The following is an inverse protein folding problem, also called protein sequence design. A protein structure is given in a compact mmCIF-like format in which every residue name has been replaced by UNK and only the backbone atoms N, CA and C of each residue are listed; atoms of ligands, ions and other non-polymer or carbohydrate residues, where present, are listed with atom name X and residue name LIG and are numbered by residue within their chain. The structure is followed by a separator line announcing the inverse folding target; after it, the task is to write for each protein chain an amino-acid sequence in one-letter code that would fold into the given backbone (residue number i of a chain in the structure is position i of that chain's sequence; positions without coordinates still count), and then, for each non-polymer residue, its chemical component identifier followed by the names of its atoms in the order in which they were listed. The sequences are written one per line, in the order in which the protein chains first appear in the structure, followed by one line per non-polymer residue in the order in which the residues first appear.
data_IF_082553103056
#
_entry.id   IF_082553103056
#
_cell.length_a   1.000
_cell.length_b   1.000
_cell.length_c   1.000
_cell.angle_alpha   90.00
_cell.angle_beta   90.00
_cell.angle_gamma   90.00
#
_symmetry.space_group_name_H-M   'P 1'
#
loop_
_entity.id
_entity.type
_entity.pdbx_description
1 polymer ?
#
# COMPACT_ATOMS: atom_id res chain seq x y z
N UNK A 1 23.72 2.07 27.16
CA UNK A 1 22.26 2.67 27.56
C UNK A 1 21.54 2.44 26.32
N UNK A 2 20.93 1.66 26.55
CA UNK A 2 19.62 1.47 24.87
C UNK A 2 18.69 2.45 25.27
N UNK A 3 18.83 3.30 24.40
CA UNK A 3 17.53 4.14 23.96
C UNK A 3 16.21 3.97 23.87
N UNK A 4 15.04 4.38 24.92
CA UNK A 4 13.65 3.71 24.52
C UNK A 4 13.52 4.35 22.84
N UNK A 5 12.78 3.13 22.69
CA UNK A 5 11.89 2.74 21.02
C UNK A 5 10.89 4.15 21.19
N UNK A 6 10.66 4.47 20.32
CA UNK A 6 9.57 6.05 20.33
C UNK A 6 8.91 5.04 18.58
N UNK A 7 7.28 5.48 18.55
CA UNK A 7 7.01 5.24 17.65
C UNK A 7 7.48 6.74 16.90
N UNK A 8 7.17 5.95 15.16
CA UNK A 8 7.72 6.92 13.89
C UNK A 8 6.79 7.89 13.49
N UNK A 9 5.32 7.60 14.24
CA UNK A 9 4.21 8.27 13.75
C UNK A 9 2.91 7.97 15.13
N UNK A 10 2.51 8.67 15.15
CA UNK A 10 1.34 8.12 16.41
C UNK A 10 -0.53 9.05 15.14
N UNK A 11 -0.72 7.99 14.75
CA UNK A 11 -2.34 8.67 14.04
C UNK A 11 -2.70 7.26 13.10
N UNK A 12 -3.52 7.55 12.22
CA UNK A 12 -4.23 6.44 11.27
C UNK A 12 -3.46 6.09 10.10
N UNK A 13 -3.25 5.22 9.41
CA UNK A 13 -2.76 5.43 7.90
C UNK A 13 -3.75 4.91 7.41
N UNK A 14 -4.70 5.86 6.80
CA UNK A 14 -5.84 5.24 5.96
C UNK A 14 -5.75 4.88 4.97
N UNK A 15 -4.72 5.59 3.95
CA UNK A 15 -4.53 5.14 2.39
C UNK A 15 -3.05 4.47 2.32
N UNK A 16 -2.78 4.34 0.92
CA UNK A 16 -1.37 4.30 0.51
C UNK A 16 -0.78 5.38 0.31
N UNK A 17 -1.23 6.43 0.37
CA UNK A 17 -0.71 7.62 0.18
C UNK A 17 0.09 8.43 1.89
N UNK A 18 -1.03 7.99 2.64
CA UNK A 18 -0.90 8.19 3.91
C UNK A 18 0.36 7.35 4.57
N UNK A 19 0.96 6.14 4.11
CA UNK A 19 1.86 5.55 3.95
C UNK A 19 3.18 5.79 3.39
N UNK A 20 2.72 6.20 2.47
CA UNK A 20 4.39 6.70 1.49
C UNK A 20 4.38 8.28 1.78
N UNK A 21 3.69 9.18 2.86
CA UNK A 21 4.20 10.37 3.29
C UNK A 21 4.63 9.91 4.33
N UNK A 22 4.64 8.90 5.15
CA UNK A 22 5.78 8.70 6.59
C UNK A 22 6.75 8.18 5.75
N UNK A 23 6.54 7.04 4.95
CA UNK A 23 8.00 7.02 4.02
C UNK A 23 8.83 7.84 3.88
N UNK A 24 8.51 8.96 3.08
CA UNK A 24 9.00 9.99 2.72
C UNK A 24 9.57 10.63 3.85
N UNK A 25 8.61 10.48 4.65
CA UNK A 25 8.92 11.72 5.81
C UNK A 25 10.54 10.82 6.98
N UNK A 26 10.51 9.57 6.79
CA UNK A 26 11.46 8.90 7.33
C UNK A 26 13.14 9.06 6.16
N UNK A 27 12.59 8.68 4.85
CA UNK A 27 13.89 9.22 4.04
C UNK A 27 14.43 10.54 3.84
N UNK A 28 13.44 11.90 4.25
CA UNK A 28 14.42 13.20 4.42
C UNK A 28 14.67 13.10 5.86
N UNK A 29 14.33 12.47 6.38
CA UNK A 29 15.05 12.64 7.80
C UNK A 29 14.34 13.33 9.03
N UNK A 30 13.29 13.71 8.48
CA UNK A 30 12.06 14.28 9.43
C UNK A 30 11.09 13.35 10.50
N UNK A 31 11.44 12.33 9.95
CA UNK A 31 11.30 11.05 11.03
C UNK A 31 12.13 10.78 11.02
N UNK A 32 12.63 9.11 12.50
CA UNK A 32 12.81 8.61 12.56
C UNK A 32 12.84 7.00 11.79
N UNK A 33 13.28 6.36 11.37
CA UNK A 33 13.07 4.49 11.50
C UNK A 33 13.34 4.07 12.71
N UNK A 34 12.27 2.46 13.36
CA UNK A 34 13.21 2.44 14.27
C UNK A 34 14.50 1.23 14.50
N UNK A 35 15.24 1.64 15.08
CA UNK A 35 16.62 1.02 14.46
C UNK A 35 16.77 -0.50 15.21
N UNK A 36 15.66 -1.19 15.79
CA UNK A 36 15.13 -2.36 16.76
C UNK A 36 13.96 -2.31 16.82
N UNK A 37 13.64 -3.85 17.30
CA UNK A 37 12.76 -4.24 17.81
C UNK A 37 12.01 -4.02 19.21
N UNK A 38 11.03 -3.95 19.73
CA UNK A 38 10.48 -3.40 20.61
C UNK A 38 10.73 -4.50 21.76
N UNK A 39 11.43 -4.45 23.32
CA UNK A 39 11.82 -4.92 23.79
C UNK A 39 10.64 -5.44 24.61
N UNK A 40 10.57 -6.70 25.37
CA UNK A 40 8.83 -7.45 26.22
C UNK A 40 8.56 -5.92 27.06
N UNK A 41 9.40 -5.69 27.60
CA UNK A 41 9.11 -4.35 28.82
C UNK A 41 8.29 -3.29 28.09
N UNK A 42 9.26 -2.43 27.13
CA UNK A 42 8.56 -1.63 25.93
C UNK A 42 6.96 -1.81 25.37
N UNK A 43 7.00 -3.31 25.14
CA UNK A 43 5.67 -3.36 24.25
C UNK A 43 4.23 -2.77 24.80
N UNK A 44 4.09 -3.17 26.19
CA UNK A 44 2.66 -2.49 26.64
C UNK A 44 2.43 -0.77 26.19
N UNK A 45 3.25 -0.16 26.03
CA UNK A 45 3.64 1.22 25.87
C UNK A 45 3.50 1.05 23.79
N UNK A 46 4.15 0.67 23.42
CA UNK A 46 4.18 0.35 22.09
C UNK A 46 3.36 0.35 21.17
N UNK A 47 2.99 -1.02 21.68
CA UNK A 47 1.98 -1.76 20.78
C UNK A 47 0.48 -1.12 21.10
N UNK A 48 -0.25 -0.07 20.76
CA UNK A 48 -1.39 0.35 21.31
C UNK A 48 -1.81 0.90 20.01
N UNK A 49 -3.05 1.40 19.90
CA UNK A 49 -3.86 2.10 19.13
C UNK A 49 -2.97 3.85 18.87
N UNK A 50 -2.51 4.03 17.14
CA UNK A 50 -2.47 5.29 17.10
C UNK A 50 -1.17 5.13 16.51
N UNK A 51 -0.22 4.07 17.28
CA UNK A 51 1.72 4.15 16.87
C UNK A 51 1.59 3.22 15.87
N UNK A 52 2.32 3.99 15.14
CA UNK A 52 2.91 3.64 13.72
C UNK A 52 4.73 3.52 13.66
N UNK A 53 5.17 2.63 13.21
CA UNK A 53 6.69 2.08 13.03
C UNK A 53 6.95 2.03 11.80
N UNK A 54 8.29 2.68 11.57
CA UNK A 54 8.95 2.20 10.27
C UNK A 54 10.05 1.82 10.41
N UNK A 55 10.62 0.63 9.75
CA UNK A 55 12.34 0.14 10.04
C UNK A 55 12.49 0.06 8.46
N UNK A 56 13.60 0.13 8.01
CA UNK A 56 14.66 -0.52 7.32
C UNK A 56 15.71 -1.67 7.58
N UNK A 57 15.25 -2.98 6.47
CA UNK A 57 15.66 -4.05 6.91
C UNK A 57 16.59 -4.70 7.52
N UNK A 58 17.89 -3.43 6.44
CA UNK A 58 19.40 -4.11 6.65
C UNK A 58 20.01 -3.18 8.22
N UNK A 59 19.92 -1.88 8.42
CA UNK A 59 20.14 -1.50 9.52
C UNK A 59 19.54 -1.48 10.37
N UNK A 60 18.04 -1.97 10.53
CA UNK A 60 17.67 -2.42 11.65
C UNK A 60 17.65 -4.09 12.14
N UNK A 61 18.12 -4.68 11.08
CA UNK A 61 18.09 -6.27 10.83
C UNK A 61 16.53 -6.81 11.26
N UNK A 62 15.77 -6.52 11.12
CA UNK A 62 14.61 -7.02 11.45
C UNK A 62 13.68 -7.24 9.83
N UNK A 63 13.21 -8.63 10.00
CA UNK A 63 13.35 -8.51 8.83
C UNK A 63 11.52 -9.20 8.62
N UNK A 64 10.55 -9.19 9.76
CA UNK A 64 9.60 -9.36 10.28
C UNK A 64 8.90 -8.83 11.44
N UNK A 65 8.50 -8.03 11.78
CA UNK A 65 7.81 -7.52 12.66
C UNK A 65 7.33 -8.40 14.11
N UNK A 66 7.77 -8.27 15.49
CA UNK A 66 7.25 -9.39 16.54
C UNK A 66 7.10 -8.53 17.14
N UNK A 67 5.43 -8.52 18.20
CA UNK A 67 5.10 -7.39 18.93
C UNK A 67 4.50 -8.50 20.30
N UNK A 68 4.50 -9.60 20.35
CA UNK A 68 3.65 -10.60 21.48
C UNK A 68 2.65 -10.76 21.12
N UNK A 69 1.62 -10.15 20.50
CA UNK A 69 0.21 -9.97 20.57
C UNK A 69 0.03 -11.02 19.50
N UNK A 70 -1.46 -12.19 20.06
CA UNK A 70 -2.45 -12.98 19.33
C UNK A 70 -2.70 -12.49 17.91
N UNK A 71 -2.20 -12.75 16.88
CA UNK A 71 -3.46 -11.88 15.34
C UNK A 71 -3.85 -13.12 14.74
N UNK A 72 -4.71 -12.69 13.95
CA UNK A 72 -5.51 -13.83 13.05
C UNK A 72 -4.51 -13.78 11.88
N UNK A 73 -4.94 -14.81 11.15
CA UNK A 73 -4.84 -14.81 9.71
C UNK A 73 -5.08 -13.75 8.86
N UNK A 74 -3.86 -13.33 8.54
CA UNK A 74 -3.40 -11.99 7.33
C UNK A 74 -5.33 -12.09 6.71
N UNK A 75 -5.70 -10.73 5.94
CA UNK A 75 -6.39 -10.63 4.56
C UNK A 75 -5.77 -9.73 4.20
N UNK A 76 -6.12 -9.40 2.77
CA UNK A 76 -6.13 -8.02 1.95
C UNK A 76 -6.44 -6.97 2.10
N UNK A 77 -6.56 -5.68 2.06
CA UNK A 77 -7.28 -4.87 2.37
C UNK A 77 -6.34 -3.30 1.77
N UNK A 78 -6.75 -3.50 0.17
CA UNK A 78 -6.42 -3.16 -0.77
C UNK A 78 -4.36 -3.00 -0.87
N UNK A 79 -4.00 -2.48 -0.93
CA UNK A 79 -2.49 -2.63 -0.53
C UNK A 79 -1.49 -2.97 0.60
N UNK A 80 -2.73 -3.19 2.05
CA UNK A 80 -1.91 -3.32 2.84
C UNK A 80 -2.32 -5.22 3.22
N UNK A 81 -1.44 -5.58 4.00
CA UNK A 81 -2.17 -6.78 4.98
C UNK A 81 -2.17 -6.11 6.76
N UNK A 82 -3.66 -6.93 6.58
CA UNK A 82 -4.61 -6.80 7.78
C UNK A 82 -4.55 -7.93 8.76
N UNK A 83 -4.26 -7.33 10.08
CA UNK A 83 -4.73 -8.54 10.95
C UNK A 83 -5.32 -7.99 12.12
N UNK A 84 -6.43 -9.06 13.14
CA UNK A 84 -7.03 -8.44 14.18
C UNK A 84 -6.56 -9.14 15.08
N UNK A 85 -6.52 -8.74 16.61
CA UNK A 85 -6.36 -9.22 17.88
C UNK A 85 -7.36 -10.67 18.09
N UNK A 86 -6.67 -11.41 18.91
CA UNK A 86 -7.55 -12.58 19.09
C UNK A 86 -7.76 -12.73 20.58
N UNK A 87 -8.52 -13.56 21.34
CA UNK A 87 -8.83 -13.48 22.59
C UNK A 87 -7.96 -14.61 23.21
N UNK A 88 -7.34 -15.23 22.66
CA UNK A 88 -6.67 -16.31 22.41
C UNK A 88 -5.54 -17.12 21.77
N UNK A 89 -4.26 -17.35 21.74
CA UNK A 89 -3.57 -17.97 21.20
C UNK A 89 -4.32 -19.19 20.20
N UNK A 90 -4.16 -19.65 18.90
CA UNK A 90 -4.34 -20.90 18.16
C UNK A 90 -3.47 -22.31 19.27
N UNK A 91 -5.01 -22.83 20.24
CA UNK A 91 -4.17 -24.17 20.87
C UNK A 91 -3.23 -24.82 20.00
N UNK A 92 -2.07 -25.79 20.51
CA UNK A 92 -1.44 -26.17 19.80
C UNK A 92 -2.11 -27.36 19.05
N UNK A 93 -1.48 -27.69 17.75
CA UNK A 93 -2.12 -28.55 16.84
C UNK A 93 -3.73 -27.83 16.21
N UNK A 94 -4.62 -26.52 16.49
CA UNK A 94 -5.66 -26.22 16.28
C UNK A 94 -5.12 -25.82 15.17
N UNK A 95 -6.24 -25.95 13.54
CA UNK A 95 -5.82 -25.77 12.54
C UNK A 95 -6.79 -24.32 12.33
N UNK A 96 -5.53 -23.11 11.60
CA UNK A 96 -6.61 -21.70 11.75
C UNK A 96 -7.42 -21.59 10.51
N UNK A 97 -8.75 -22.08 10.65
CA UNK A 97 -9.67 -21.95 9.85
C UNK A 97 -10.88 -20.97 10.37
N UNK A 98 -11.14 -20.35 9.41
CA UNK A 98 -12.02 -19.00 9.61
C UNK A 98 -13.58 -20.47 10.24
N UNK A 99 -14.15 -19.66 11.76
CA UNK A 99 -14.91 -20.18 11.86
C UNK A 99 -16.22 -20.14 10.65
N UNK A 100 -16.55 -21.61 10.28
CA UNK A 100 -17.98 -21.67 9.58
C UNK A 100 -19.73 -21.18 10.27
N UNK A 101 -19.99 -19.74 9.44
CA UNK A 101 -21.09 -19.72 10.17
C UNK A 101 -22.21 -20.84 10.26
N UNK A 102 -22.85 -20.60 11.24
CA UNK A 102 -24.37 -22.00 10.73
C UNK A 102 -25.23 -20.63 10.19
N UNK A 103 -25.92 -21.58 8.55
CA UNK A 103 -26.90 -20.90 7.98
C UNK A 103 -27.98 -20.75 8.68
N UNK A 104 -28.24 -19.26 9.10
CA UNK A 104 -29.33 -18.76 9.80
C UNK A 104 -30.74 -18.85 8.91
N UNK A 105 -31.30 -20.00 8.80
CA UNK A 105 -32.80 -20.14 7.96
C UNK A 105 -33.80 -19.39 8.46
N UNK A 106 -33.58 -17.85 7.55
CA UNK A 106 -34.85 -16.93 8.71
C UNK A 106 -35.85 -17.41 8.25
N UNK A 107 -36.44 -17.67 9.03
CA UNK A 107 -38.01 -17.33 9.50
C UNK A 107 -38.29 -17.03 10.64
N UNK A 108 -38.63 -15.37 10.61
CA UNK A 108 -38.59 -14.47 11.74
C UNK A 108 -38.34 -13.39 11.32
N UNK A 109 -39.71 -12.21 10.97
CA UNK A 109 -39.68 -11.12 11.53
C UNK A 109 -39.54 -10.47 12.68
N UNK A 110 -38.24 -9.96 12.95
CA UNK A 110 -37.95 -9.35 14.14
C UNK A 110 -37.24 -8.03 14.40
N UNK A 111 -37.60 -7.41 14.35
CA UNK A 111 -37.45 -5.93 14.90
C UNK A 111 -35.75 -5.54 14.35
N UNK A 112 -35.92 -4.89 13.40
CA UNK A 112 -34.08 -4.18 12.85
C UNK A 112 -33.51 -3.35 14.13
N UNK A 113 -32.22 -4.42 15.18
CA UNK A 113 -31.28 -3.42 15.32
C UNK A 113 -30.73 -2.67 15.01
N UNK A 114 -29.77 -1.51 15.02
CA UNK A 114 -29.03 -1.02 14.54
C UNK A 114 -27.64 -1.91 14.33
N UNK A 115 -27.72 -3.15 14.45
CA UNK A 115 -26.58 -4.00 13.43
C UNK A 115 -26.08 -3.81 12.22
N UNK A 116 -26.69 -3.34 11.48
CA UNK A 116 -26.24 -3.87 10.48
C UNK A 116 -25.45 -2.64 9.57
N UNK A 117 -25.42 -1.42 9.95
CA UNK A 117 -24.59 -0.34 9.59
C UNK A 117 -23.20 -0.25 10.54
N UNK A 118 -23.25 -0.49 11.41
CA UNK A 118 -22.03 -0.60 11.99
C UNK A 118 -20.71 -1.94 11.38
N UNK A 119 -21.19 -2.99 11.19
CA UNK A 119 -20.89 -3.74 10.35
C UNK A 119 -19.84 -3.13 8.94
N UNK A 120 -20.59 -2.37 8.49
CA UNK A 120 -20.23 -1.74 6.68
C UNK A 120 -19.02 -1.01 7.27
N UNK A 121 -19.22 -0.18 8.16
CA UNK A 121 -18.32 0.96 8.38
C UNK A 121 -17.02 -0.21 9.24
N UNK A 122 -17.11 -1.48 9.77
CA UNK A 122 -15.99 -1.85 10.30
C UNK A 122 -15.22 -2.74 9.14
N UNK A 123 -16.06 -3.00 7.99
CA UNK A 123 -15.18 -3.81 7.09
C UNK A 123 -14.42 -2.81 5.97
N UNK A 124 -14.62 -1.12 5.92
CA UNK A 124 -13.78 -0.42 5.71
C UNK A 124 -12.21 -0.40 6.21
N UNK A 125 -12.36 -0.56 7.53
CA UNK A 125 -11.11 -0.82 8.31
C UNK A 125 -10.47 -2.05 8.14
N UNK A 126 -11.61 -3.34 8.45
CA UNK A 126 -11.01 -4.49 8.98
C UNK A 126 -10.82 -5.77 7.56
N UNK A 127 -11.57 -4.69 6.65
CA UNK A 127 -12.17 -5.85 5.30
C UNK A 127 -13.00 -7.14 5.48
N UNK A 128 -12.37 -8.61 5.54
CA UNK A 128 -13.08 -9.76 5.57
C UNK A 128 -13.11 -10.28 7.52
N UNK A 129 -12.37 -9.63 8.05
CA UNK A 129 -11.76 -10.14 9.38
C UNK A 129 -13.46 -9.40 10.51
N UNK A 130 -14.01 -9.39 10.28
CA UNK A 130 -15.48 -9.15 10.74
C UNK A 130 -15.53 -10.37 11.81
N UNK A 131 -16.02 -11.87 11.87
CA UNK A 131 -16.87 -12.92 12.16
C UNK A 131 -15.88 -14.11 11.87
N UNK A 132 -15.04 -13.67 11.34
CA UNK A 132 -14.02 -15.14 11.01
C UNK A 132 -13.81 -15.99 11.95
N UNK A 133 -13.28 -15.09 13.07
CA UNK A 133 -12.36 -15.85 14.29
C UNK A 133 -12.85 -15.37 15.65
N UNK A 134 -12.35 -16.07 16.73
CA UNK A 134 -12.48 -15.68 18.51
C UNK A 134 -11.58 -14.32 18.92
N UNK A 135 -12.42 -13.10 17.89
CA UNK A 135 -11.74 -11.98 18.00
C UNK A 135 -11.72 -11.11 19.49
N UNK A 136 -10.98 -10.07 19.87
CA UNK A 136 -10.71 -9.81 21.48
C UNK A 136 -11.49 -8.58 21.19
N UNK A 137 -12.48 -8.37 21.76
CA UNK A 137 -13.50 -7.50 21.99
C UNK A 137 -13.29 -6.18 22.31
N UNK A 138 -13.43 -4.85 21.17
CA UNK A 138 -12.45 -3.65 21.23
C UNK A 138 -10.90 -4.21 20.70
N UNK A 139 -10.50 -5.35 20.21
CA UNK A 139 -9.49 -5.83 20.10
C UNK A 139 -8.48 -4.58 18.89
N UNK A 140 -6.85 -4.79 19.05
CA UNK A 140 -6.31 -3.95 18.66
C UNK A 140 -6.59 -4.47 16.74
N UNK A 141 -6.01 -3.37 16.01
CA UNK A 141 -6.07 -3.84 14.06
C UNK A 141 -4.62 -3.38 14.33
N UNK A 142 -3.57 -4.25 13.51
CA UNK A 142 -2.72 -4.25 12.73
C UNK A 142 -2.53 -3.96 10.57
N UNK A 143 -1.80 -2.94 10.71
CA UNK A 143 -2.49 -2.53 9.59
C UNK A 143 -0.40 -2.65 8.76
N UNK A 144 -0.41 -3.60 8.08
CA UNK A 144 1.06 -3.54 7.27
C UNK A 144 1.08 -3.02 5.81
N UNK A 145 2.26 -2.59 5.66
CA UNK A 145 2.56 -2.57 3.56
C UNK A 145 4.14 -2.18 3.99
N UNK A 146 4.67 -2.62 2.67
CA UNK A 146 6.14 -2.26 2.75
C UNK A 146 6.51 -1.74 0.90
N UNK A 147 7.67 -1.49 1.18
CA UNK A 147 8.32 -0.73 -0.13
C UNK A 147 9.53 -1.18 -0.52
N UNK A 148 10.20 -1.09 -1.46
CA UNK A 148 11.60 -1.23 -1.66
C UNK A 148 12.10 0.49 -2.23
N UNK A 149 13.29 0.84 -1.53
CA UNK A 149 13.92 1.87 -1.87
C UNK A 149 15.47 1.59 -1.95
N UNK A 150 15.84 1.89 -3.23
CA UNK A 150 17.43 1.84 -3.97
C UNK A 150 17.59 0.57 -3.50
N UNK A 151 16.96 -0.53 -3.65
CA UNK A 151 16.91 -1.86 -3.77
C UNK A 151 17.10 -2.33 -2.14
N UNK A 152 16.45 -1.55 -1.38
CA UNK A 152 16.61 -1.95 0.17
C UNK A 152 14.89 -2.00 0.92
N UNK A 153 14.41 -3.19 1.62
CA UNK A 153 13.20 -2.98 2.09
C UNK A 153 12.72 -1.69 3.09
N UNK A 154 11.73 -1.56 3.12
CA UNK A 154 11.39 -1.09 4.34
C UNK A 154 9.68 -1.34 4.41
N UNK A 155 9.52 -1.47 5.78
CA UNK A 155 7.87 -2.14 6.10
C UNK A 155 7.44 -1.08 7.23
N UNK A 156 6.22 -0.91 6.52
CA UNK A 156 5.55 0.20 8.14
C UNK A 156 4.85 -0.76 8.20
N UNK A 157 4.06 -0.48 10.03
CA UNK A 157 3.55 -0.85 11.27
C UNK A 157 2.63 0.05 11.94
N UNK A 158 1.47 -0.67 11.33
CA UNK A 158 0.49 0.68 12.13
C UNK A 158 -0.42 -0.17 12.94
N UNK A 159 -0.84 0.36 13.84
CA UNK A 159 -1.93 -0.25 14.92
C UNK A 159 -2.94 0.54 15.00
N UNK A 160 -4.28 0.25 15.69
CA UNK A 160 -5.40 1.11 15.90
C UNK A 160 -6.44 0.18 16.16
N UNK A 161 -7.10 1.12 17.13
CA UNK A 161 -8.23 0.25 17.36
C UNK A 161 -9.87 0.75 16.04
N UNK A 162 -11.09 -0.08 16.25
CA UNK A 162 -12.18 0.61 15.00
C UNK A 162 -12.75 1.96 15.40
N UNK A 163 -12.56 1.74 17.14
CA UNK A 163 -13.51 2.89 18.04
C UNK A 163 -12.63 4.13 17.58
N UNK A 164 -11.30 3.88 17.67
CA UNK A 164 -10.39 5.48 17.65
C UNK A 164 -10.29 6.13 16.10
N UNK A 165 -10.24 5.24 15.36
CA UNK A 165 -10.77 5.62 14.06
C UNK A 165 -12.04 6.20 14.14
N UNK A 166 -13.46 5.43 14.06
CA UNK A 166 -14.13 6.42 13.87
C UNK A 166 -14.97 7.18 15.08
N UNK A 167 -14.16 7.58 16.08
CA UNK A 167 -14.42 8.37 17.17
C UNK A 167 -13.61 9.57 16.25
N UNK A 168 -12.92 9.54 15.17
CA UNK A 168 -12.04 10.46 14.62
C UNK A 168 -10.52 11.02 15.62
N UNK A 169 -10.11 10.39 16.24
CA UNK A 169 -8.94 10.72 17.50
C UNK A 169 -8.12 10.43 17.07
N UNK A 170 -7.45 9.80 15.57
CA UNK A 170 -6.65 9.31 14.74
C UNK A 170 -6.58 10.54 13.73
N UNK A 171 -5.11 11.47 13.65
CA UNK A 171 -5.11 12.07 12.46
C UNK A 171 -4.78 11.46 11.14
N UNK A 172 -4.54 11.36 10.12
CA UNK A 172 -3.77 10.79 9.24
C UNK A 172 -2.59 11.85 8.26
N UNK A 173 -1.53 11.00 8.05
CA UNK A 173 -0.47 11.90 7.55
C UNK A 173 -0.89 12.89 6.61
N UNK A 174 -1.67 12.44 5.67
CA UNK A 174 -2.06 13.86 4.47
C UNK A 174 -3.04 14.87 4.90
N UNK A 175 -3.87 14.98 6.36
CA UNK A 175 -4.18 15.73 6.84
C UNK A 175 -3.02 16.37 7.76
N UNK A 176 -2.17 15.79 8.42
CA UNK A 176 -1.87 16.62 9.63
C UNK A 176 -0.75 17.68 9.11
N UNK A 177 -0.71 18.48 9.96
CA UNK A 177 -0.21 20.19 9.67
C UNK A 177 1.90 19.85 9.18
N UNK A 178 2.25 18.82 9.77
CA UNK A 178 3.53 19.17 9.40
C UNK A 178 3.96 17.90 8.00
N UNK A 179 2.96 17.52 7.96
CA UNK A 179 3.42 15.82 6.63
C UNK A 179 2.72 16.68 5.60
N UNK A 180 0.83 17.05 5.86
CA UNK A 180 0.37 17.10 4.69
C UNK A 180 0.91 17.81 3.08
N UNK A 181 2.16 18.76 3.61
CA UNK A 181 2.80 18.78 2.26
C UNK A 181 3.99 18.62 1.50
N UNK A 182 4.02 17.02 2.82
CA UNK A 182 5.01 15.90 1.72
C UNK A 182 5.00 15.74 1.05
N UNK A 183 5.59 15.50 -0.41
CA UNK A 183 5.39 15.12 -1.77
C UNK A 183 6.22 13.82 -1.76
N UNK A 184 5.70 12.67 -1.48
CA UNK A 184 6.31 11.44 -1.58
C UNK A 184 7.41 11.82 -3.19
N UNK A 185 8.50 10.68 -3.01
CA UNK A 185 8.99 10.66 -4.68
C UNK A 185 8.72 9.90 -5.41
N UNK A 186 9.20 10.50 -6.72
CA UNK A 186 8.60 9.64 -7.75
C UNK A 186 8.67 8.15 -7.48
N UNK A 187 10.05 7.24 -7.35
CA UNK A 187 10.28 6.45 -6.78
C UNK A 187 9.36 5.62 -6.11
N UNK A 188 8.48 6.02 -4.74
CA UNK A 188 7.79 5.83 -4.33
C UNK A 188 6.59 5.20 -4.33
N UNK A 189 6.09 6.06 -5.86
CA UNK A 189 5.12 6.34 -6.67
C UNK A 189 4.51 5.32 -7.54
N UNK A 190 6.01 5.30 -8.47
CA UNK A 190 6.16 4.66 -9.55
C UNK A 190 6.51 2.66 -9.65
N UNK A 191 7.81 3.00 -8.52
CA UNK A 191 8.59 1.82 -8.78
C UNK A 191 7.95 0.26 -7.55
N UNK A 192 6.63 0.94 -7.13
CA UNK A 192 6.00 -0.23 -6.58
C UNK A 192 5.44 -1.29 -6.95
N UNK A 193 5.18 -2.67 -6.76
CA UNK A 193 4.35 -3.61 -7.33
C UNK A 193 2.86 -3.45 -6.23
N UNK A 194 2.35 -2.27 -5.92
CA UNK A 194 0.83 -2.30 -5.44
C UNK A 194 0.09 -3.34 -5.96
N UNK A 195 -0.98 -3.19 -5.43
CA UNK A 195 -2.11 -4.70 -5.50
C UNK A 195 -3.48 -3.84 -6.12
N UNK A 196 -3.79 -2.57 -5.78
CA UNK A 196 -4.45 -1.54 -5.85
C UNK A 196 -3.75 -0.08 -6.17
N UNK A 197 -4.74 0.18 -7.12
CA UNK A 197 -4.23 1.74 -7.19
C UNK A 197 -4.28 2.58 -6.01
N UNK A 198 -3.13 3.65 -6.24
CA UNK A 198 -2.91 4.45 -4.92
C UNK A 198 -3.99 5.61 -4.86
N UNK A 199 -5.06 5.30 -3.95
CA UNK A 199 -6.64 6.26 -3.54
C UNK A 199 -5.46 8.09 -3.36
N UNK A 200 -6.17 8.49 -4.26
CA UNK A 200 -5.76 10.39 -4.33
C UNK A 200 -5.09 10.51 -5.19
N UNK A 201 -4.19 9.08 -6.26
CA UNK A 201 -3.97 9.79 -7.67
C UNK A 201 -4.42 9.35 -8.72
N UNK A 202 -5.75 10.09 -8.73
CA UNK A 202 -5.87 10.29 -10.15
C UNK A 202 -4.77 11.16 -10.94
N UNK A 203 -3.59 10.72 -11.33
CA UNK A 203 -2.21 10.98 -12.23
C UNK A 203 -2.66 12.04 -12.89
N UNK A 204 -3.88 12.31 -13.15
CA UNK A 204 -4.30 13.28 -14.54
C UNK A 204 -5.10 14.18 -13.38
N UNK A 205 -5.10 14.30 -12.37
CA UNK A 205 -5.70 15.58 -11.80
C UNK A 205 -5.26 16.60 -10.43
N UNK A 206 -4.25 16.35 -9.92
CA UNK A 206 -3.66 16.63 -9.36
C UNK A 206 -1.89 17.46 -9.36
N UNK A 207 -2.41 18.73 -9.88
CA UNK A 207 -1.57 19.25 -10.90
C UNK A 207 -0.30 19.20 -9.82
N UNK A 208 -0.19 19.41 -8.60
CA UNK A 208 1.66 18.98 -7.35
C UNK A 208 2.08 18.00 -7.67
N UNK A 209 1.58 16.78 -7.77
CA UNK A 209 2.37 15.49 -8.35
C UNK A 209 2.77 15.40 -9.28
N UNK A 210 1.63 16.09 -10.73
CA UNK A 210 2.30 15.91 -12.02
C UNK A 210 3.47 17.25 -12.44
N UNK A 211 3.29 18.46 -11.84
CA UNK A 211 4.38 19.02 -11.51
C UNK A 211 5.81 18.89 -10.70
N UNK A 212 5.74 17.70 -9.80
CA UNK A 212 6.87 17.35 -9.25
C UNK A 212 7.82 15.88 -10.15
N UNK A 213 6.62 15.16 -10.17
CA UNK A 213 6.84 14.53 -11.69
C UNK A 213 7.90 15.12 -12.44
N UNK A 214 7.29 16.12 -12.95
CA UNK A 214 7.89 16.75 -14.92
C UNK A 214 8.89 17.28 -14.23
N UNK A 215 9.33 17.85 -13.18
CA UNK A 215 10.54 18.51 -12.42
C UNK A 215 11.59 17.08 -12.46
N UNK A 216 11.59 16.71 -11.62
CA UNK A 216 12.08 15.00 -11.48
C UNK A 216 12.94 14.33 -13.08
N UNK A 217 11.52 14.86 -13.80
CA UNK A 217 11.99 13.77 -15.55
C UNK A 217 12.44 15.02 -16.14
N UNK A 218 12.93 15.95 -15.35
CA UNK A 218 13.64 17.20 -16.58
C UNK A 218 13.10 18.15 -17.30
N UNK A 219 11.62 18.48 -17.23
CA UNK A 219 11.10 19.22 -17.61
C UNK A 219 10.65 20.43 -16.83
N UNK A 220 11.23 21.79 -17.52
CA UNK A 220 11.20 23.21 -16.74
C UNK A 220 9.50 23.65 -16.90
N UNK A 221 8.86 23.92 -15.50
CA UNK A 221 8.01 24.82 -15.65
C UNK A 221 8.11 26.18 -15.77
N UNK A 222 8.54 26.49 -16.83
CA UNK A 222 8.70 28.04 -16.42
C UNK A 222 7.88 29.20 -17.47
N UNK A 223 6.82 29.04 -17.97
CA UNK A 223 6.33 29.80 -18.37
C UNK A 223 4.96 29.84 -18.12
N UNK A 224 4.30 30.68 -17.23
CA UNK A 224 2.81 31.10 -16.94
C UNK A 224 2.54 32.29 -15.87
N UNK A 225 3.39 33.85 -16.01
CA UNK A 225 3.14 34.50 -16.15
C UNK A 225 2.72 35.73 -16.84
N UNK A 226 1.99 35.62 -17.65
CA UNK A 226 1.93 36.51 -18.24
C UNK A 226 0.34 37.23 -17.96
N UNK A 227 0.63 38.31 -17.75
CA UNK A 227 -0.82 39.63 -17.68
C UNK A 227 -0.99 39.65 -19.22
N UNK A 228 -2.68 39.16 -19.38
CA UNK A 228 -2.94 39.56 -20.63
C UNK A 228 -4.70 40.62 -19.86
N UNK A 229 -4.71 41.49 -20.28
CA UNK A 229 -6.40 41.85 -19.92
C UNK A 229 -6.84 41.85 -20.84
N UNK A 230 -8.52 42.16 -20.30
CA UNK A 230 -9.98 42.05 -21.23
C UNK A 230 -9.55 41.83 -22.34
N UNK A 231 -10.73 40.84 -22.94
CA UNK A 231 -11.26 41.34 -24.14
C UNK A 231 -12.16 39.87 -24.65
N UNK A 232 -13.96 40.26 -24.88
CA UNK A 232 -14.75 38.90 -24.39
C UNK A 232 -14.61 38.78 -25.70
N UNK A 233 -15.64 37.03 -25.88
CA UNK A 233 -15.73 36.55 -26.69
C UNK A 233 -16.14 34.91 -26.30
N UNK A 234 -16.91 34.43 -27.01
CA UNK A 234 -18.25 33.13 -26.95
C UNK A 234 -17.31 31.82 -26.57
N UNK A 235 -17.93 30.90 -25.76
CA UNK A 235 -18.20 29.96 -25.56
C UNK A 235 -17.55 28.63 -27.05
N UNK A 236 -16.91 27.77 -26.79
CA UNK A 236 -16.77 26.49 -27.03
C UNK A 236 -16.02 25.56 -26.50
N UNK A 237 -16.06 24.27 -26.78
CA UNK A 237 -15.22 22.76 -25.71
C UNK A 237 -13.48 23.50 -26.55
N UNK A 238 -12.45 23.40 -25.90
CA UNK A 238 -11.04 23.71 -26.16
C UNK A 238 -10.76 22.23 -25.48
N UNK A 239 -9.92 21.69 -26.15
CA UNK A 239 -9.14 20.76 -25.54
C UNK A 239 -7.88 21.17 -25.47
N UNK A 240 -7.52 21.11 -24.24
CA UNK A 240 -5.90 22.07 -23.71
C UNK A 240 -4.88 20.98 -24.82
N UNK A 241 -4.58 21.48 -26.01
CA UNK A 241 -3.31 20.86 -26.43
C UNK A 241 -2.20 21.55 -26.28
N UNK A 242 -1.05 21.02 -25.18
CA UNK A 242 0.02 21.11 -24.57
C UNK A 242 1.14 21.21 -25.71
N UNK A 243 1.68 22.54 -26.61
CA UNK A 243 2.68 21.76 -27.13
C UNK A 243 3.84 21.90 -26.62
N UNK A 244 4.58 20.70 -26.10
CA UNK A 244 5.85 20.64 -26.00
C UNK A 244 7.01 21.15 -27.06
N UNK A 245 7.93 21.92 -26.98
CA UNK A 245 8.94 21.96 -27.69
C UNK A 245 10.59 21.72 -26.98
N UNK A 246 10.83 20.65 -27.70
CA UNK A 246 12.47 20.08 -27.59
C UNK A 246 13.55 20.65 -27.31
N UNK A 247 13.74 20.91 -26.35
CA UNK A 247 15.41 22.08 -26.66
C UNK A 247 16.74 21.24 -26.22
N UNK A 248 17.01 21.31 -27.70
CA UNK A 248 18.48 20.20 -27.91
C UNK A 248 19.40 21.00 -27.19
N UNK A 249 20.03 19.83 -25.87
CA UNK A 249 21.33 20.76 -25.64
C UNK A 249 22.10 19.81 -26.47
N UNK A 250 22.89 20.12 -26.98
CA UNK A 250 24.35 19.43 -28.11
C UNK A 250 25.36 19.61 -26.29
N UNK A 251 25.84 18.53 -25.95
CA UNK A 251 27.68 17.75 -25.30
C UNK A 251 27.87 17.40 -26.09
N UNK A 252 29.10 17.26 -27.03
CA UNK A 252 29.91 16.54 -27.28
C UNK A 252 30.37 15.42 -26.56
N UNK A 253 30.80 14.72 -26.37
CA UNK A 253 31.69 13.28 -26.62
C UNK A 253 31.60 12.38 -27.09
N UNK A 254 33.09 11.74 -27.67
CA UNK A 254 32.55 10.68 -28.97
C UNK A 254 32.89 9.25 -28.30
N UNK A 255 32.48 7.94 -29.23
CA UNK A 255 32.69 7.26 -29.25
C UNK A 255 32.23 5.75 -28.04
N UNK A 256 32.08 4.89 -28.53
CA UNK A 256 31.50 3.94 -29.64
C UNK A 256 30.54 2.81 -29.23
N UNK A 257 29.82 2.52 -30.34
CA UNK A 257 29.00 0.97 -30.52
C UNK A 257 28.69 0.38 -29.62
N UNK A 258 27.27 -0.84 -29.32
CA UNK A 258 26.51 -0.72 -30.38
C UNK A 258 25.38 -1.63 -29.57
N UNK A 259 24.09 -1.00 -30.31
CA UNK A 259 23.24 -2.01 -30.91
C UNK A 259 22.51 -2.70 -29.47
N UNK A 260 21.34 -1.91 -29.55
CA UNK A 260 20.10 -2.97 -28.94
C UNK A 260 18.87 -2.22 -29.72
N UNK A 261 17.84 -2.99 -30.78
CA UNK A 261 17.10 -2.78 -31.50
C UNK A 261 15.67 -1.85 -30.71
N UNK A 262 15.34 -0.98 -31.36
CA UNK A 262 13.98 -0.17 -31.57
C UNK A 262 13.09 -0.76 -31.86
N UNK A 263 11.99 -1.44 -30.74
CA UNK A 263 10.47 -1.87 -30.96
C UNK A 263 9.30 -0.35 -30.87
N UNK A 264 8.74 0.05 -32.22
CA UNK A 264 7.93 1.36 -32.74
C UNK A 264 6.28 0.31 -31.98
N UNK A 265 5.39 0.68 -31.30
CA UNK A 265 4.35 0.32 -31.50
C UNK A 265 3.41 1.50 -32.30
N UNK A 266 3.00 1.00 -33.15
CA UNK A 266 1.89 1.49 -33.81
C UNK A 266 0.82 1.02 -33.19
N UNK A 267 -0.15 2.00 -32.80
CA UNK A 267 -1.66 1.67 -33.14
C UNK A 267 -2.30 1.76 -34.26
N UNK A 268 -3.20 0.17 -34.37
CA UNK A 268 -4.17 0.60 -35.50
C UNK A 268 -5.13 -0.28 -35.08
N UNK A 269 -6.27 0.15 -35.49
CA UNK A 269 -7.59 -0.62 -35.05
C UNK A 269 -8.56 -1.43 -35.46
N UNK A 270 -9.33 -2.00 -35.14
CA UNK A 270 -10.93 -2.50 -35.47
C UNK A 270 -10.56 -4.18 -36.43
N UNK A 271 -11.34 -4.91 -35.78
CA UNK A 271 -12.77 -5.71 -36.38
C UNK A 271 -11.85 -7.59 -37.07
N UNK A 272 -12.20 -8.00 -36.51
CA UNK A 272 -12.88 -9.61 -37.14
C UNK A 272 -12.80 -10.75 -37.06
N UNK A 273 -13.55 -12.00 -35.99
CA UNK A 273 -13.75 -13.08 -36.45
C UNK A 273 -12.82 -14.14 -37.14
N UNK A 274 -12.12 -15.13 -36.02
CA UNK A 274 -12.30 -16.44 -36.95
C UNK A 274 -11.82 -17.68 -36.43
N UNK A 275 -12.55 -18.69 -35.90
CA UNK A 275 -11.92 -19.99 -35.52
C UNK A 275 -10.50 -20.20 -36.25
N UNK A 276 -9.85 -21.38 -35.03
CA UNK A 276 -9.45 -22.53 -35.73
C UNK A 276 -8.79 -23.32 -34.67
N UNK A 277 -8.85 -24.56 -33.97
CA UNK A 277 -8.66 -25.27 -33.23
C UNK A 277 -7.15 -25.96 -33.58
N UNK A 278 -6.59 -26.22 -32.56
CA UNK A 278 -5.61 -27.47 -32.89
C UNK A 278 -4.40 -28.17 -31.53
N UNK A 279 -5.11 -29.36 -31.08
CA UNK A 279 -4.29 -30.49 -30.10
C UNK A 279 -2.94 -30.38 -30.81
N UNK A 280 -2.07 -30.96 -30.10
CA UNK A 280 -1.03 -31.89 -29.69
C UNK A 280 -0.15 -31.76 -28.97
N UNK A 281 -0.47 -32.61 -27.45
CA UNK A 281 0.47 -34.12 -27.31
C UNK A 281 1.07 -34.27 -26.90
N UNK A 282 1.56 -34.90 -25.06
CA UNK A 282 2.17 -35.97 -24.57
C UNK A 282 3.66 -35.76 -25.37
N UNK A 283 4.83 -35.69 -24.63
CA UNK A 283 5.59 -37.05 -24.03
C UNK A 283 6.89 -36.41 -22.96
N UNK A 284 6.89 -37.51 -21.63
CA UNK A 284 8.04 -38.20 -21.53
C UNK A 284 7.90 -38.75 -20.28
N UNK A 285 7.22 -39.79 -19.37
CA UNK A 285 8.18 -40.69 -18.68
C UNK A 285 9.36 -40.51 -17.76
N UNK A 286 9.13 -40.49 -16.38
CA UNK A 286 10.15 -41.02 -15.64
C UNK A 286 9.52 -42.32 -14.88
N UNK A 287 10.36 -43.03 -14.55
CA UNK A 287 9.50 -44.60 -13.89
C UNK A 287 9.65 -44.76 -12.30
N UNK A 288 8.79 -45.60 -11.84
CA UNK A 288 9.33 -45.93 -10.24
C UNK A 288 10.25 -46.72 -10.46
N UNK A 289 10.67 -46.74 -9.21
CA UNK A 289 11.50 -48.25 -8.42
C UNK A 289 11.39 -48.45 -7.12
N UNK A 290 10.93 -49.80 -6.72
CA UNK A 290 10.70 -49.77 -5.32
C UNK A 290 12.17 -49.99 -4.28
N UNK A 291 12.47 -50.07 -3.49
CA UNK A 291 13.63 -51.22 -2.77
C UNK A 291 13.15 -50.89 -1.17
N UNK A 292 13.53 -52.39 -0.74
CA UNK A 292 12.72 -52.82 0.65
C UNK A 292 13.96 -52.93 1.57
N UNK A 293 14.20 -53.33 2.82
CA UNK A 293 14.95 -53.63 3.85
C UNK A 293 16.34 -52.82 4.00
N UNK A 294 16.69 -52.36 5.55
CA UNK A 294 16.62 -53.43 6.23
C UNK A 294 16.98 -52.58 7.62
N UNK A 295 16.85 -53.35 8.90
CA UNK A 295 17.65 -52.66 10.32
C UNK A 295 17.31 -51.39 10.77
#
# INVERSE_FOLDING_TARGET
MSSTLLPTYVGYIHSTLDALIIFEACLSGARNHVPRRPQDRERQELIRSGNVFIYEEHASGIKRWTDGVSWSPSRILDNFLVYRELERPFGPGEKKRALKKPKKMSNGITKAEPRCETRDEDRALIGSLVDSYDFKQSGLVKKTISITFQGVPHHLVSYYTCEDVKSGRLTCPSSHPDLRNLIPRSELLMSQNFRAPIDGTDTTTDERYQSQVLVDYGYNTSMTQASCRQSTCNNNNSSITINITHINNHHHNTNNNSLCRQHTCSICNNNSSSNISNNISNNNNITTIHNHRHM
#
